data_IF_976934026380
#
_entry.id   IF_976934026380
#
_cell.length_a   1.000
_cell.length_b   1.000
_cell.length_c   1.000
_cell.angle_alpha   90.00
_cell.angle_beta   90.00
_cell.angle_gamma   90.00
#
_symmetry.space_group_name_H-M   'P 1'
#
loop_
_entity.id
_entity.type
_entity.pdbx_description
1 polymer ?
#
# COMPACT_ATOMS: atom_id res chain seq x y z
N UNK A 1 -2.43 -0.44 15.81
CA UNK A 1 -2.60 -0.75 14.50
C UNK A 1 -3.86 -2.11 14.35
N UNK A 2 -4.77 -1.62 12.78
CA UNK A 2 -5.86 -2.76 12.82
C UNK A 2 -5.54 -4.05 12.11
N UNK A 3 -6.04 -5.14 12.81
CA UNK A 3 -5.77 -6.60 11.74
C UNK A 3 -5.35 -6.26 10.32
N UNK A 4 -5.86 -5.61 9.60
CA UNK A 4 -6.41 -5.31 8.38
C UNK A 4 -4.86 -4.77 7.58
N UNK A 5 -4.81 -3.56 8.14
CA UNK A 5 -3.54 -2.98 8.53
C UNK A 5 -2.19 -3.75 8.55
N UNK A 6 -2.51 -4.84 9.87
CA UNK A 6 -1.49 -5.76 9.71
C UNK A 6 -0.88 -7.09 8.75
N UNK A 7 -2.25 -7.05 7.70
CA UNK A 7 -2.09 -8.01 6.86
C UNK A 7 -1.79 -7.51 5.54
N UNK A 8 -2.09 -6.29 5.23
CA UNK A 8 -1.47 -5.38 4.17
C UNK A 8 -0.06 -5.25 4.17
N UNK A 9 0.30 -4.94 5.41
CA UNK A 9 1.77 -5.05 5.50
C UNK A 9 2.72 -6.05 5.41
N UNK A 10 2.06 -7.22 5.64
CA UNK A 10 2.16 -8.69 5.85
C UNK A 10 2.79 -8.96 4.38
N UNK A 11 1.52 -8.78 3.53
CA UNK A 11 1.57 -8.82 1.54
C UNK A 11 2.84 -8.15 1.06
N UNK A 12 3.03 -6.94 1.55
CA UNK A 12 3.79 -5.96 1.05
C UNK A 12 5.07 -5.99 1.43
N UNK A 13 5.40 -6.98 1.95
CA UNK A 13 7.24 -7.13 2.13
C UNK A 13 7.87 -7.48 0.62
N UNK A 14 7.16 -7.73 -0.39
CA UNK A 14 6.95 -7.23 -1.51
C UNK A 14 6.07 -6.37 -2.70
N UNK A 15 6.97 -5.91 -3.35
CA UNK A 15 6.31 -5.29 -4.51
C UNK A 15 5.16 -5.70 -5.19
N UNK A 16 4.03 -5.50 -4.91
CA UNK A 16 2.90 -5.94 -5.32
C UNK A 16 1.83 -5.06 -5.77
N UNK A 17 1.53 -4.92 -7.16
CA UNK A 17 0.63 -4.02 -8.09
C UNK A 17 -0.96 -4.48 -7.36
N UNK A 18 -1.62 -3.28 -7.34
CA UNK A 18 -2.99 -3.02 -6.32
C UNK A 18 -3.90 -4.08 -7.24
N UNK A 19 -4.00 -4.57 -7.94
CA UNK A 19 -5.13 -5.72 -8.53
C UNK A 19 -4.48 -6.91 -7.85
N UNK A 20 -3.41 -7.51 -7.85
CA UNK A 20 -2.64 -8.54 -7.25
C UNK A 20 -3.25 -8.18 -5.30
N UNK A 21 -2.89 -7.07 -5.12
CA UNK A 21 -3.24 -7.01 -3.63
C UNK A 21 -4.66 -6.98 -3.28
N UNK A 22 -5.49 -6.63 -3.94
CA UNK A 22 -6.76 -6.52 -4.14
C UNK A 22 -7.93 -8.10 -4.14
N UNK A 23 -7.05 -9.16 -4.94
CA UNK A 23 -7.15 -10.74 -5.23
C UNK A 23 -6.90 -11.26 -3.65
N UNK A 24 -5.80 -10.72 -3.65
CA UNK A 24 -5.01 -11.62 -2.49
C UNK A 24 -5.69 -11.42 -1.05
N UNK A 25 -6.25 -10.42 -0.94
CA UNK A 25 -6.75 -9.87 0.79
C UNK A 25 -8.59 -10.09 -0.07
N UNK A 26 -8.84 -10.26 -0.42
CA UNK A 26 -10.39 -10.43 -1.19
C UNK A 26 -11.10 -9.20 -0.57
N UNK A 27 -10.28 -7.52 -0.96
CA UNK A 27 -11.04 -6.32 -0.47
C UNK A 27 -11.63 -5.87 -2.10
N UNK A 28 -12.70 -5.17 -1.84
CA UNK A 28 -13.16 -4.59 -2.87
C UNK A 28 -12.28 -3.35 -2.81
N UNK A 29 -12.63 -2.18 -3.48
CA UNK A 29 -11.88 -0.99 -4.15
C UNK A 29 -12.71 -0.35 -2.97
N UNK A 30 -13.74 0.30 -2.26
CA UNK A 30 -14.44 0.32 -1.35
C UNK A 30 -13.52 0.44 -0.03
N UNK A 31 -13.61 -0.59 0.12
CA UNK A 31 -12.69 -1.32 1.60
C UNK A 31 -11.02 -0.88 1.49
N UNK A 32 -10.41 -1.06 0.55
CA UNK A 32 -9.32 -1.30 -0.13
C UNK A 32 -8.63 0.16 0.09
N UNK A 33 -9.01 1.08 -0.72
CA UNK A 33 -8.54 2.26 -0.96
C UNK A 33 -8.47 2.92 0.21
N UNK A 34 -9.84 2.98 1.18
CA UNK A 34 -9.37 4.12 2.22
C UNK A 34 -8.46 4.00 2.96
N UNK A 35 -7.97 2.31 3.06
CA UNK A 35 -7.03 1.78 3.92
C UNK A 35 -5.26 2.27 3.75
N UNK A 36 -5.26 2.43 2.09
CA UNK A 36 -4.53 2.62 1.69
C UNK A 36 -3.92 3.51 1.64
N UNK A 37 -5.11 4.74 1.55
CA UNK A 37 -4.71 6.37 1.80
C UNK A 37 -4.24 6.89 3.00
N UNK A 38 -4.85 5.84 3.89
CA UNK A 38 -4.40 6.05 5.26
C UNK A 38 -3.34 6.03 6.12
N UNK A 39 -2.74 4.59 5.04
CA UNK A 39 -1.16 3.88 5.67
C UNK A 39 0.13 5.08 4.45
N UNK A 40 -0.62 5.24 3.42
CA UNK A 40 0.77 5.99 2.73
C UNK A 40 0.90 7.50 3.49
N UNK A 41 -0.20 8.28 4.23
CA UNK A 41 -0.67 9.15 4.96
C UNK A 41 0.69 9.08 6.36
N UNK A 42 0.46 7.79 6.75
CA UNK A 42 1.39 7.26 8.36
C UNK A 42 2.54 7.26 7.72
N UNK A 43 2.97 6.65 6.37
CA UNK A 43 4.29 6.80 5.74
C UNK A 43 4.82 5.33 5.83
N UNK A 44 3.43 4.53 5.84
CA UNK A 44 3.90 2.83 6.08
C UNK A 44 4.32 2.37 4.55
N UNK A 45 3.67 2.92 3.58
CA UNK A 45 3.76 2.50 2.12
C UNK A 45 4.68 3.21 1.12
N UNK A 46 5.02 2.57 0.45
CA UNK A 46 5.69 2.92 -1.12
C UNK A 46 5.30 2.85 -2.10
N UNK A 47 4.80 3.96 -3.31
CA UNK A 47 3.88 3.36 -4.29
C UNK A 47 5.06 3.34 -5.67
N UNK A 48 4.25 2.88 -6.42
CA UNK A 48 5.77 3.12 -7.59
C UNK A 48 4.46 2.87 -8.85
N UNK A 49 4.54 3.70 -9.73
CA UNK A 49 4.01 3.64 -11.17
C UNK A 49 4.17 2.65 -12.05
N UNK A 50 5.75 1.89 -11.85
CA UNK A 50 6.26 0.70 -12.31
C UNK A 50 7.46 0.03 -11.69
N UNK A 51 7.80 -1.05 -11.87
CA UNK A 51 8.25 -1.85 -10.72
C UNK A 51 9.80 -1.44 -10.01
N UNK A 52 10.01 -0.43 -11.30
CA UNK A 52 10.90 0.45 -11.29
C UNK A 52 11.25 2.01 -10.64
N UNK A 53 10.32 2.43 -10.56
CA UNK A 53 9.51 3.61 -10.93
C UNK A 53 8.62 4.29 -9.62
N UNK A 54 9.85 4.77 -8.50
CA UNK A 54 9.32 4.76 -7.13
C UNK A 54 8.43 6.62 -6.97
N UNK A 55 7.43 6.66 -6.84
CA UNK A 55 7.06 7.90 -6.74
C UNK A 55 7.53 7.99 -5.50
N UNK A 56 7.65 10.08 -5.55
CA UNK A 56 7.44 10.72 -4.12
C UNK A 56 6.72 10.97 -3.45
N UNK A 57 6.96 10.96 -1.90
CA UNK A 57 5.29 11.35 -1.64
C UNK A 57 4.19 12.47 -1.78
N UNK A 58 4.89 12.97 -2.53
CA UNK A 58 3.99 14.49 -2.43
C UNK A 58 3.81 14.34 -4.11
N UNK A 59 4.20 13.42 -4.83
CA UNK A 59 2.99 12.92 -6.39
C UNK A 59 2.41 11.60 -6.15
N UNK A 60 2.08 11.05 -4.64
CA UNK A 60 1.40 9.83 -4.59
C UNK A 60 0.05 10.53 -4.60
N UNK A 61 -0.95 10.08 -6.05
CA UNK A 61 -2.09 10.33 -5.46
C UNK A 61 -3.28 9.05 -5.48
N UNK A 62 -3.51 9.07 -4.15
CA UNK A 62 -4.23 7.43 -4.45
C UNK A 62 -5.77 7.89 -4.49
N UNK A 63 -6.39 8.71 -4.34
CA UNK A 63 -7.56 8.94 -4.72
C UNK A 63 -8.20 8.85 -6.12
N UNK A 64 -6.91 9.58 -7.03
CA UNK A 64 -7.66 8.53 -8.70
C UNK A 64 -6.76 8.29 -9.41
N UNK A 65 -5.91 7.55 -8.81
CA UNK A 65 -4.37 6.47 -9.16
C UNK A 65 -3.94 4.92 -8.19
N UNK A 66 -5.35 5.04 -7.39
CA UNK A 66 -5.15 3.52 -6.29
C UNK A 66 -4.66 2.62 -7.50
N UNK A 67 -5.20 2.10 -8.42
CA UNK A 67 -5.45 0.88 -8.88
C UNK A 67 -4.24 0.79 -10.10
N UNK A 68 -3.39 2.19 -10.39
CA UNK A 68 -2.67 1.95 -11.20
C UNK A 68 -1.06 1.23 -10.43
N UNK A 69 -0.62 1.79 -9.28
CA UNK A 69 0.35 1.64 -8.33
C UNK A 69 0.58 0.10 -7.74
N UNK A 70 1.89 0.05 -7.92
CA UNK A 70 2.21 -1.28 -7.12
C UNK A 70 2.69 -0.89 -5.59
N UNK A 71 2.38 -1.20 -4.82
CA UNK A 71 2.68 -0.85 -3.27
C UNK A 71 4.05 -1.86 -2.70
N UNK A 72 4.63 -1.33 -1.67
CA UNK A 72 5.62 -1.42 -1.07
C UNK A 72 5.58 -0.99 0.55
N UNK A 73 5.39 -1.90 1.67
CA UNK A 73 5.86 -1.55 3.00
C UNK A 73 6.90 -0.54 2.47
N UNK A 74 7.28 0.41 3.45
CA UNK A 74 8.42 1.27 3.58
C UNK A 74 8.72 0.74 4.96
N UNK A 75 9.78 1.67 5.25
CA UNK A 75 10.91 1.21 6.61
C UNK A 75 9.95 1.33 7.55
N UNK A 76 9.18 2.34 7.75
CA UNK A 76 8.04 2.83 8.71
C UNK A 76 7.21 2.13 9.22
N UNK A 77 7.02 0.97 8.00
CA UNK A 77 5.74 0.28 8.19
C UNK A 77 6.32 -1.11 8.79
N UNK A 78 7.26 -1.30 7.94
CA UNK A 78 8.36 -2.47 8.02
C UNK A 78 7.99 -2.86 9.73
N UNK A 79 8.32 -1.55 10.47
CA UNK A 79 9.10 -1.45 12.37
C UNK A 79 8.04 -1.70 12.71
N UNK A 80 6.40 -0.63 11.87
CA UNK A 80 5.20 -0.82 12.27
C UNK A 80 4.92 -2.23 13.14
N UNK A 81 5.10 -3.16 11.56
CA UNK A 81 4.52 -4.17 11.93
C UNK A 81 5.13 -5.77 12.56
N UNK A 82 6.36 -4.71 13.16
CA UNK A 82 7.30 -6.03 13.60
C UNK A 82 7.37 -5.38 15.44
N UNK A 83 6.61 -4.65 15.49
CA UNK A 83 7.09 -3.95 16.63
C UNK A 83 5.59 -4.49 17.61
#
# INVERSE_FOLDING_TARGET
MSDLEFDILDELYFLIHYDDLSQTLGLSDEDLKPILQKMVRKGWLRCYTEPDVELEATNIDIEINFRKYHYLASKEGLKAHTS
#
